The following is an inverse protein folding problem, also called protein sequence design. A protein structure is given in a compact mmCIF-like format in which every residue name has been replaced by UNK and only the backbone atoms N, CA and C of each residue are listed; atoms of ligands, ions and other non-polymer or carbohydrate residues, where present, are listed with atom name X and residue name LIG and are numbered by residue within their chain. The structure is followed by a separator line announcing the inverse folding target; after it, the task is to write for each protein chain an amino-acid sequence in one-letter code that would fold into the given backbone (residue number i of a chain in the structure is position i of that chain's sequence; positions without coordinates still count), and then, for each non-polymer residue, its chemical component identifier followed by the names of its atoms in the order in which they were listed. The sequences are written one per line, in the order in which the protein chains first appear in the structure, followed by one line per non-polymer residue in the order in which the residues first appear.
data_IF_730240776475
#
_entry.id   IF_730240776475
#
_cell.length_a   1.000
_cell.length_b   1.000
_cell.length_c   1.000
_cell.angle_alpha   90.00
_cell.angle_beta   90.00
_cell.angle_gamma   90.00
#
_symmetry.space_group_name_H-M   'P 1'
#
loop_
_entity.id
_entity.type
_entity.pdbx_description
1 polymer ?
#
# COMPACT_ATOMS: atom_id res chain seq x y z
N UNK A 1 -12.12 -2.57 -23.01
CA UNK A 1 -10.94 -2.93 -22.16
C UNK A 1 -9.68 -2.28 -22.86
N UNK A 2 -9.76 -1.30 -22.38
CA UNK A 2 -8.81 -0.36 -22.72
C UNK A 2 -7.40 -0.68 -22.21
N UNK A 3 -6.46 -1.04 -23.10
CA UNK A 3 -5.04 -1.41 -23.24
C UNK A 3 -4.31 -0.48 -22.57
N UNK A 4 -4.01 -0.20 -21.42
CA UNK A 4 -3.04 0.99 -20.61
C UNK A 4 -1.66 0.54 -21.36
N UNK A 5 -1.38 1.60 -22.50
CA UNK A 5 -0.24 1.42 -23.32
C UNK A 5 1.03 2.06 -22.19
N UNK A 6 1.05 1.81 -20.39
CA UNK A 6 2.42 2.32 -19.89
C UNK A 6 3.64 2.08 -20.99
N UNK A 7 3.82 0.75 -21.72
CA UNK A 7 5.08 1.33 -22.06
C UNK A 7 5.54 1.82 -22.96
N UNK A 8 4.55 3.07 -23.80
CA UNK A 8 4.64 3.97 -24.60
C UNK A 8 5.28 5.45 -23.14
N UNK A 9 4.10 5.31 -22.05
CA UNK A 9 4.56 6.48 -20.84
C UNK A 9 5.84 6.41 -20.35
N UNK A 10 6.27 4.99 -19.94
CA UNK A 10 7.46 5.21 -19.49
C UNK A 10 8.92 5.04 -20.47
N UNK A 11 8.43 5.15 -21.51
CA UNK A 11 9.16 4.64 -22.51
C UNK A 11 9.32 6.64 -23.13
N UNK A 12 7.86 7.86 -23.10
CA UNK A 12 8.00 8.87 -22.71
C UNK A 12 9.12 9.68 -22.19
N UNK A 13 8.51 8.92 -20.51
CA UNK A 13 9.33 9.46 -18.98
C UNK A 13 10.74 9.40 -19.09
N UNK A 14 11.23 8.27 -19.06
CA UNK A 14 12.87 7.74 -19.59
C UNK A 14 13.73 9.16 -20.59
N UNK A 15 13.00 9.88 -21.28
CA UNK A 15 13.63 10.55 -22.27
C UNK A 15 13.86 12.47 -21.72
N UNK A 16 13.50 12.52 -20.38
CA UNK A 16 13.09 13.78 -19.88
C UNK A 16 14.07 13.61 -18.00
N UNK A 17 15.23 14.17 -18.59
CA UNK A 17 16.02 15.15 -17.56
C UNK A 17 17.23 14.48 -17.02
N UNK A 18 18.48 14.32 -16.04
CA UNK A 18 18.80 13.38 -15.70
C UNK A 18 19.20 14.33 -14.02
N UNK A 19 18.11 13.31 -13.50
CA UNK A 19 17.60 13.99 -11.72
C UNK A 19 16.62 13.10 -11.77
N UNK A 20 17.01 12.19 -10.85
CA UNK A 20 16.30 10.87 -10.34
C UNK A 20 15.43 10.31 -11.84
N UNK A 21 15.97 9.36 -11.98
CA UNK A 21 15.36 8.55 -13.27
C UNK A 21 13.93 8.46 -13.11
N UNK A 22 13.45 8.15 -11.65
CA UNK A 22 12.22 7.75 -11.85
C UNK A 22 11.31 8.88 -10.76
N UNK A 23 9.86 9.22 -10.33
CA UNK A 23 9.32 9.65 -9.38
C UNK A 23 9.13 9.04 -8.67
N UNK A 24 8.87 8.79 -7.40
CA UNK A 24 8.44 7.95 -6.29
C UNK A 24 7.02 6.95 -6.95
N UNK A 25 5.91 7.85 -7.37
CA UNK A 25 4.57 7.54 -7.99
C UNK A 25 5.57 6.32 -9.55
N UNK A 26 5.91 6.92 -10.06
CA UNK A 26 6.48 5.88 -11.37
C UNK A 26 7.11 4.53 -10.64
N UNK A 27 8.42 4.46 -10.01
CA UNK A 27 8.80 3.60 -9.32
C UNK A 27 8.08 2.49 -8.41
N UNK A 28 6.84 3.21 -7.73
CA UNK A 28 5.93 2.16 -7.29
C UNK A 28 5.12 1.47 -8.63
N UNK A 29 4.77 2.30 -9.04
CA UNK A 29 4.16 1.54 -10.58
C UNK A 29 5.16 0.16 -11.41
N UNK A 30 6.11 0.58 -11.45
CA UNK A 30 7.47 -0.19 -12.04
C UNK A 30 7.72 -1.31 -11.50
N UNK A 31 7.83 -1.07 -9.81
CA UNK A 31 8.18 -2.50 -9.38
C UNK A 31 6.93 -2.86 -9.15
N UNK A 32 5.46 -2.98 -8.97
CA UNK A 32 4.23 -3.66 -8.56
C UNK A 32 4.14 -4.49 -10.07
N UNK A 33 4.31 -3.54 -11.28
CA UNK A 33 4.30 -4.57 -12.82
C UNK A 33 5.54 -5.19 -13.04
N UNK A 34 6.83 -5.39 -12.28
CA UNK A 34 8.09 -6.45 -12.09
C UNK A 34 7.68 -7.53 -11.20
N UNK A 35 6.36 -7.08 -9.87
CA UNK A 35 6.42 -8.18 -9.47
C UNK A 35 4.72 -9.16 -9.97
N UNK A 36 4.13 -8.67 -10.52
CA UNK A 36 2.84 -9.29 -11.57
C UNK A 36 3.34 -9.67 -12.54
N UNK A 37 4.15 -9.27 -13.31
CA UNK A 37 5.01 -9.82 -14.16
C UNK A 37 5.81 -11.49 -13.52
N UNK A 38 6.41 -11.78 -13.29
CA UNK A 38 7.30 -12.69 -12.19
C UNK A 38 6.25 -13.54 -11.57
N UNK A 39 5.11 -13.33 -11.16
CA UNK A 39 4.00 -14.13 -10.64
C UNK A 39 3.43 -14.48 -11.99
N UNK A 40 2.77 -14.35 -12.86
CA UNK A 40 2.38 -14.58 -14.10
C UNK A 40 2.76 -15.65 -14.63
N UNK A 41 4.25 -15.64 -14.43
CA UNK A 41 5.58 -16.96 -15.27
C UNK A 41 5.10 -18.03 -14.30
N UNK A 42 4.62 -18.08 -13.06
CA UNK A 42 4.78 -19.13 -12.05
C UNK A 42 3.08 -19.94 -11.88
N UNK A 43 2.21 -19.39 -12.47
CA UNK A 43 0.75 -19.70 -12.97
C UNK A 43 0.29 -20.67 -11.80
N UNK A 44 0.93 -20.36 -10.64
CA UNK A 44 0.31 -20.97 -9.06
C UNK A 44 0.08 -20.30 -8.30
N UNK A 45 -0.06 -19.08 -8.83
CA UNK A 45 0.45 -18.06 -7.44
C UNK A 45 -0.32 -17.33 -7.11
N UNK A 46 -1.87 -16.86 -7.65
CA UNK A 46 -2.91 -15.80 -7.51
C UNK A 46 -3.80 -16.59 -6.07
N UNK A 47 -3.50 -17.66 -5.53
CA UNK A 47 -4.28 -17.51 -4.79
C UNK A 47 -2.89 -17.69 -3.18
N UNK A 48 -1.86 -17.35 -3.46
CA UNK A 48 -0.66 -17.66 -2.69
C UNK A 48 -0.53 -16.12 -2.48
N UNK A 49 -0.44 -15.33 -3.15
CA UNK A 49 -0.48 -14.52 -3.33
C UNK A 49 -1.64 -13.11 -2.72
N UNK A 50 -2.93 -13.64 -2.65
CA UNK A 50 -3.89 -12.91 -2.08
C UNK A 50 -3.63 -13.04 -0.64
N UNK A 51 -3.11 -14.84 -0.40
CA UNK A 51 -2.85 -14.52 1.51
C UNK A 51 -1.64 -14.30 1.63
N UNK A 52 -0.25 -14.17 1.03
CA UNK A 52 0.48 -13.18 1.43
C UNK A 52 0.38 -11.62 1.35
N UNK A 53 -0.19 -11.01 0.40
CA UNK A 53 -0.64 -9.93 0.75
C UNK A 53 -1.50 -9.81 2.29
N UNK A 54 -2.55 -10.99 2.22
CA UNK A 54 -3.75 -10.82 3.24
C UNK A 54 -2.75 -10.57 4.58
N UNK A 55 -1.99 -11.63 4.81
CA UNK A 55 -0.29 -12.49 5.50
C UNK A 55 0.31 -10.82 5.98
N UNK A 56 0.42 -10.07 4.74
CA UNK A 56 1.28 -8.71 5.36
C UNK A 56 0.78 -7.53 5.72
N UNK A 57 -0.49 -7.45 5.66
CA UNK A 57 -1.44 -6.52 5.82
C UNK A 57 -1.99 -6.46 7.36
N UNK A 58 -2.34 -8.08 7.51
CA UNK A 58 -2.45 -8.49 9.42
C UNK A 58 -1.17 -8.17 10.23
N UNK A 59 -0.16 -7.84 9.65
CA UNK A 59 1.49 -7.55 10.58
C UNK A 59 2.04 -8.98 10.53
N UNK A 60 1.93 -10.19 9.74
CA UNK A 60 3.02 -11.35 9.91
C UNK A 60 3.96 -10.73 9.20
N UNK A 61 5.33 -10.72 9.70
CA UNK A 61 6.30 -9.99 9.75
C UNK A 61 7.22 -10.69 8.36
N UNK A 62 7.10 -11.89 8.46
CA UNK A 62 7.59 -12.96 7.57
C UNK A 62 7.74 -12.24 6.23
N UNK A 63 6.41 -12.10 5.55
CA UNK A 63 5.83 -11.86 4.26
C UNK A 63 6.48 -10.57 3.95
N UNK A 64 6.35 -9.68 5.32
CA UNK A 64 6.85 -8.10 5.26
C UNK A 64 8.13 -8.15 4.51
N UNK A 65 8.69 -8.70 5.45
CA UNK A 65 10.26 -9.12 4.81
C UNK A 65 10.43 -9.70 3.50
N UNK A 66 9.61 -10.71 3.06
CA UNK A 66 9.83 -10.86 1.57
C UNK A 66 9.64 -9.95 0.96
N UNK A 67 8.70 -9.00 0.70
CA UNK A 67 8.21 -8.27 -0.16
C UNK A 67 9.23 -7.04 0.14
N UNK A 68 9.90 -6.61 1.36
CA UNK A 68 10.97 -5.66 1.62
C UNK A 68 12.10 -5.90 0.97
N UNK A 69 12.65 -7.10 0.94
CA UNK A 69 13.90 -8.01 0.37
C UNK A 69 13.59 -7.79 -1.13
N UNK A 70 12.46 -8.59 -2.05
CA UNK A 70 12.43 -8.03 -3.27
C UNK A 70 12.29 -6.87 -3.78
N UNK A 71 11.47 -6.26 -3.27
CA UNK A 71 11.30 -4.55 -3.53
C UNK A 71 12.86 -3.99 -3.59
N UNK A 72 13.87 -4.27 -2.24
CA UNK A 72 15.01 -4.00 -2.87
C UNK A 72 16.31 -4.11 -4.04
N UNK A 73 15.76 -5.86 -4.33
CA UNK A 73 16.22 -5.86 -5.29
C UNK A 73 15.94 -4.98 -6.79
N UNK A 74 14.25 -5.15 -6.68
CA UNK A 74 14.15 -4.40 -7.93
C UNK A 74 14.76 -2.68 -7.90
N UNK A 75 14.78 -2.52 -7.01
CA UNK A 75 15.22 -1.19 -6.69
C UNK A 75 16.74 -1.24 -7.05
N UNK A 76 17.91 -1.74 -7.00
CA UNK A 76 18.59 -2.26 -7.30
C UNK A 76 18.77 -2.30 -8.85
N UNK A 77 18.19 -3.24 -9.03
CA UNK A 77 17.98 -3.65 -10.74
C UNK A 77 17.72 -2.21 -11.49
N UNK A 78 17.17 -1.27 -11.28
CA UNK A 78 17.17 -0.50 -12.08
C UNK A 78 17.95 1.07 -11.44
N UNK A 79 19.01 0.82 -10.92
CA UNK A 79 19.52 2.25 -10.34
C UNK A 79 18.80 3.28 -9.22
N UNK A 80 17.66 2.66 -8.68
CA UNK A 80 16.57 3.55 -8.81
C UNK A 80 16.82 4.03 -6.76
N UNK A 81 17.81 3.65 -6.25
CA UNK A 81 17.67 3.14 -4.73
C UNK A 81 17.99 5.16 -3.90
N UNK A 82 18.31 6.47 -4.96
CA UNK A 82 18.25 7.65 -5.03
C UNK A 82 16.99 8.21 -5.15
N UNK A 83 16.07 7.60 -5.28
CA UNK A 83 14.70 8.14 -5.48
C UNK A 83 14.24 8.95 -4.83
N UNK A 84 14.09 10.00 -4.26
CA UNK A 84 13.07 10.89 -3.53
C UNK A 84 11.70 10.15 -2.92
N UNK A 85 11.25 10.08 -1.43
CA UNK A 85 10.21 9.54 -0.79
C UNK A 85 9.53 10.16 0.02
N UNK A 86 8.12 9.98 0.49
CA UNK A 86 7.45 10.88 1.49
C UNK A 86 7.99 10.24 2.68
N UNK A 87 8.30 11.53 3.58
CA UNK A 87 8.99 11.39 5.02
C UNK A 87 8.57 10.69 5.69
N UNK A 88 7.08 10.38 5.68
CA UNK A 88 6.74 9.59 6.81
C UNK A 88 7.28 8.13 6.99
N UNK A 89 7.61 7.79 6.04
CA UNK A 89 8.26 6.17 5.63
C UNK A 89 9.75 6.63 5.99
N UNK A 90 9.73 5.54 6.32
CA UNK A 90 11.72 4.95 7.25
C UNK A 90 12.41 5.13 6.21
N UNK A 91 12.44 4.21 4.94
CA UNK A 91 13.26 4.05 3.60
C UNK A 91 12.40 3.96 2.50
N UNK A 92 12.83 3.67 1.29
CA UNK A 92 12.49 3.86 0.14
C UNK A 92 11.38 2.10 -0.02
N UNK A 93 12.56 1.08 0.33
CA UNK A 93 11.54 -0.20 0.54
C UNK A 93 10.15 0.19 1.14
N UNK A 94 10.41 0.14 2.27
CA UNK A 94 8.94 0.55 3.47
C UNK A 94 8.15 1.62 2.75
N UNK A 95 7.87 2.62 2.13
CA UNK A 95 7.43 3.23 0.84
C UNK A 95 6.89 2.88 0.15
N UNK A 96 7.55 2.36 -0.75
CA UNK A 96 7.23 1.23 -1.82
C UNK A 96 6.23 -0.24 -1.41
N UNK A 97 6.85 -0.82 -0.42
CA UNK A 97 5.91 -1.64 0.15
C UNK A 97 4.13 -0.67 0.83
N UNK A 98 4.04 0.02 1.25
CA UNK A 98 2.98 0.23 2.21
C UNK A 98 1.81 0.67 0.89
N UNK A 99 2.22 1.79 0.08
CA UNK A 99 1.73 2.30 -1.62
C UNK A 99 1.15 0.97 -2.04
N UNK A 100 1.98 -0.11 -2.41
CA UNK A 100 1.82 -1.11 -3.70
C UNK A 100 0.59 -2.25 -2.72
N UNK A 101 1.13 -2.84 -1.25
CA UNK A 101 0.50 -3.63 -0.41
C UNK A 101 0.32 -3.35 0.53
N UNK A 102 0.79 -2.63 1.40
CA UNK A 102 0.58 -2.45 2.84
C UNK A 102 -0.34 -1.40 3.25
N UNK A 103 -0.29 -0.66 4.17
CA UNK A 103 -1.48 0.32 4.66
C UNK A 103 -1.25 1.40 4.07
N UNK A 104 -0.37 1.83 2.82
CA UNK A 104 -0.57 3.01 2.50
C UNK A 104 -0.18 4.05 3.34
N UNK A 105 -0.06 5.88 3.27
CA UNK A 105 -0.18 6.79 4.11
C UNK A 105 -1.01 6.11 5.52
N UNK A 106 -1.71 5.15 5.58
CA UNK A 106 -1.66 4.90 7.35
C UNK A 106 -0.63 3.96 8.21
N UNK A 107 0.59 3.96 7.41
CA UNK A 107 1.47 2.97 8.24
C UNK A 107 1.97 3.94 9.38
N UNK A 108 2.07 4.90 8.89
CA UNK A 108 2.84 6.37 9.76
C UNK A 108 2.34 6.12 11.03
N UNK A 109 0.89 5.76 10.79
CA UNK A 109 0.44 6.09 12.45
C UNK A 109 0.54 4.65 13.60
N UNK A 110 1.20 3.73 13.15
CA UNK A 110 1.55 2.78 13.07
C UNK A 110 3.30 3.10 14.08
N UNK A 111 3.68 3.87 14.02
CA UNK A 111 5.49 4.43 14.27
C UNK A 111 5.07 4.80 15.66
N UNK A 112 6.47 4.47 16.37
CA UNK A 112 6.15 5.48 17.79
C UNK A 112 6.16 7.10 17.73
N UNK A 113 5.90 7.58 16.84
CA UNK A 113 5.31 8.76 17.18
C UNK A 113 4.18 9.43 17.31
N UNK A 114 3.27 8.44 17.30
CA UNK A 114 1.76 8.09 16.82
C UNK A 114 1.03 7.08 18.02
N UNK A 115 2.35 6.36 19.28
CA UNK A 115 1.70 5.67 19.90
C UNK A 115 0.78 5.74 20.83
N UNK A 116 1.06 7.37 21.10
CA UNK A 116 -0.41 7.64 21.68
C UNK A 116 -1.68 7.99 21.52
N UNK A 117 -1.93 7.81 19.66
CA UNK A 117 -2.69 8.32 19.34
C UNK A 117 -3.94 6.85 19.17
N UNK A 118 -5.12 7.33 19.88
CA UNK A 118 -5.85 6.29 19.83
C UNK A 118 -6.68 5.74 18.62
N UNK A 119 -7.07 6.47 17.75
CA UNK A 119 -7.96 6.11 16.07
C UNK A 119 -6.88 7.21 14.85
N UNK A 120 -6.80 6.23 14.05
CA UNK A 120 -7.38 6.49 12.92
C UNK A 120 -7.78 6.72 11.78
N UNK A 121 -8.73 7.72 11.36
CA UNK A 121 -9.68 7.86 9.91
C UNK A 121 -9.25 8.16 9.17
N UNK A 122 -9.38 7.39 7.49
CA UNK A 122 -9.58 8.05 6.01
C UNK A 122 -10.96 8.09 5.92
N UNK A 123 -10.78 9.77 5.50
CA UNK A 123 -12.59 10.34 4.50
C UNK A 123 -11.80 10.64 3.81
N UNK A 124 -12.64 10.07 2.45
CA UNK A 124 -12.36 10.82 1.06
C UNK A 124 -10.89 9.82 0.72
N UNK A 125 -10.18 10.91 0.09
CA UNK A 125 -8.68 10.97 -0.05
C UNK A 125 -8.22 11.63 1.68
N UNK A 126 -8.46 11.85 2.84
CA UNK A 126 -7.57 12.32 3.54
C UNK A 126 -7.74 11.36 4.90
N UNK A 127 -6.93 11.41 5.29
CA UNK A 127 -5.90 10.93 6.85
C UNK A 127 -5.91 11.49 8.24
N UNK A 128 -6.85 11.39 9.15
CA UNK A 128 -6.95 12.05 10.00
C UNK A 128 -5.75 10.84 11.24
N UNK A 129 -5.14 11.50 12.13
CA UNK A 129 -4.63 10.76 13.13
C UNK A 129 -5.26 11.42 15.23
N UNK A 130 -5.66 10.62 15.74
CA UNK A 130 -6.06 11.38 17.16
C UNK A 130 -4.93 11.92 18.06
N UNK A 131 -4.86 13.04 18.02
CA UNK A 131 -3.87 13.74 18.95
C UNK A 131 -4.39 14.79 19.65
N UNK A 132 -4.35 14.25 21.48
CA UNK A 132 -4.11 15.45 22.21
C UNK A 132 -6.31 15.35 22.43
N UNK A 133 -6.98 14.20 22.20
CA UNK A 133 -8.39 14.41 21.86
C UNK A 133 -8.87 14.67 20.47
N UNK A 134 -8.32 15.25 19.95
CA UNK A 134 -8.78 15.69 17.93
C UNK A 134 -8.17 15.30 16.97
N UNK A 135 -9.31 14.86 16.01
CA UNK A 135 -8.72 14.38 15.19
C UNK A 135 -8.14 15.39 14.03
N UNK A 136 -6.47 15.41 13.69
CA UNK A 136 -5.71 16.19 12.81
C UNK A 136 -5.41 15.94 11.66
N UNK A 137 -6.15 16.35 10.91
CA UNK A 137 -5.47 15.72 9.27
C UNK A 137 -3.81 16.29 8.99
N UNK A 138 -3.63 14.79 8.65
CA UNK A 138 -2.20 14.44 8.02
C UNK A 138 -2.05 15.09 6.41
N UNK A 139 -0.65 15.07 6.11
CA UNK A 139 -0.42 15.47 5.05
C UNK A 139 -0.68 14.53 3.87
N UNK A 140 -0.40 13.44 4.14
CA UNK A 140 -0.75 11.83 3.51
C UNK A 140 -1.84 11.86 2.88
N UNK A 141 -2.00 11.58 1.36
CA UNK A 141 -3.70 11.12 1.01
C UNK A 141 -3.75 9.40 0.88
N UNK A 142 -4.97 8.93 0.70
CA UNK A 142 -5.09 7.19 -0.25
C UNK A 142 -5.94 7.76 -1.67
N UNK A 143 -5.32 7.45 -2.55
CA UNK A 143 -6.08 7.76 -3.81
C UNK A 143 -7.15 6.03 -3.71
N UNK A 144 -8.67 6.87 -4.20
CA UNK A 144 -9.73 6.38 -4.47
C UNK A 144 -9.16 4.31 -4.56
N UNK A 145 -8.98 4.52 -5.59
CA UNK A 145 -8.80 3.12 -6.11
C UNK A 145 -7.74 2.21 -4.87
N UNK A 146 -6.97 2.68 -4.68
CA UNK A 146 -5.44 2.14 -3.74
C UNK A 146 -6.72 1.94 -1.93
N UNK A 147 -7.28 2.84 -1.70
CA UNK A 147 -8.62 3.09 -0.28
C UNK A 147 -9.26 1.45 -0.77
N UNK A 148 -9.64 1.20 -1.84
CA UNK A 148 -10.74 0.08 -2.49
C UNK A 148 -9.80 -1.39 -2.32
N UNK A 149 -8.85 -1.15 -2.73
CA UNK A 149 -7.92 -2.44 -2.94
C UNK A 149 -7.39 -2.63 -1.35
N UNK A 150 -7.23 -1.51 -0.31
CA UNK A 150 -6.76 -1.62 0.93
C UNK A 150 -8.19 -2.46 1.74
N UNK A 151 -9.40 -2.08 1.16
CA UNK A 151 -10.51 -2.74 1.56
C UNK A 151 -10.93 -3.52 1.11
N UNK A 152 -10.90 -4.08 0.25
CA UNK A 152 -10.85 -5.64 -0.42
C UNK A 152 -10.19 -6.53 0.43
N UNK A 153 -8.27 -5.89 0.43
CA UNK A 153 -7.57 -7.01 1.00
C UNK A 153 -8.11 -6.95 2.97
N UNK A 154 -8.84 -6.07 3.45
CA UNK A 154 -9.28 -6.87 4.72
C UNK A 154 -10.23 -7.39 4.82
N UNK A 155 -11.27 -7.59 4.14
CA UNK A 155 -12.73 -8.05 3.64
C UNK A 155 -12.10 -9.79 3.20
N UNK A 156 -11.04 -10.00 2.64
CA UNK A 156 -10.43 -11.00 2.34
C UNK A 156 -10.20 -11.64 3.69
N UNK A 157 -9.81 -10.91 5.03
CA UNK A 157 -9.81 -11.41 6.42
C UNK A 157 -10.82 -12.27 7.11
N UNK A 158 -12.32 -11.75 6.39
CA UNK A 158 -13.37 -12.08 7.03
C UNK A 158 -14.22 -12.80 5.97
N UNK A 159 -14.08 -14.33 5.66
CA UNK A 159 -14.60 -14.96 4.45
C UNK A 159 -16.20 -15.12 4.95
N UNK A 160 -16.63 -14.79 6.10
CA UNK A 160 -17.90 -15.47 6.89
C UNK A 160 -18.36 -14.09 6.39
N UNK A 161 -18.12 -12.75 6.33
CA UNK A 161 -18.86 -11.70 6.09
C UNK A 161 -20.02 -11.16 5.02
N UNK A 162 -20.62 -11.13 5.42
CA UNK A 162 -21.51 -10.68 3.74
C UNK A 162 -21.09 -9.71 3.24
N UNK A 163 -20.36 -9.89 2.01
CA UNK A 163 -19.79 -8.74 1.08
C UNK A 163 -21.08 -7.57 0.69
N UNK A 164 -22.42 -7.22 1.13
CA UNK A 164 -22.98 -7.12 0.83
C UNK A 164 -23.65 -5.69 2.06
N UNK A 165 -23.21 -6.43 3.23
CA UNK A 165 -23.16 -5.24 4.56
C UNK A 165 -22.47 -4.16 4.10
N UNK A 166 -22.73 -2.72 4.53
CA UNK A 166 -22.20 -1.32 4.28
C UNK A 166 -21.32 -1.08 5.50
N UNK A 167 -21.57 -1.65 6.46
CA UNK A 167 -20.62 -1.80 7.58
C UNK A 167 -19.91 -3.40 8.05
N UNK A 168 -18.47 -3.15 8.26
CA UNK A 168 -17.63 -4.66 8.39
C UNK A 168 -16.55 -3.94 9.77
N UNK A 169 -16.38 -5.15 10.62
CA UNK A 169 -15.72 -4.88 11.39
C UNK A 169 -14.81 -6.03 11.61
N UNK A 170 -13.42 -5.68 11.94
CA UNK A 170 -12.15 -6.75 11.77
C UNK A 170 -11.36 -6.27 12.44
N UNK A 171 -10.55 -7.31 12.78
CA UNK A 171 -9.19 -7.39 13.73
C UNK A 171 -7.69 -7.25 13.14
N UNK A 172 -6.76 -7.14 13.29
CA UNK A 172 -5.40 -7.41 13.16
C UNK A 172 -5.03 -7.89 13.88
N UNK A 173 -4.22 -8.95 13.49
CA UNK A 173 -2.82 -9.78 14.97
C UNK A 173 -2.30 -8.78 16.02
N UNK A 174 -1.83 -7.76 15.80
CA UNK A 174 -2.08 -6.78 17.17
C UNK A 174 -2.91 -6.69 17.92
N UNK A 175 -4.57 -6.81 17.24
CA UNK A 175 -5.61 -6.37 18.44
C UNK A 175 -6.39 -4.65 17.80
N UNK A 176 -5.60 -4.66 16.62
CA UNK A 176 -6.12 -2.93 15.96
C UNK A 176 -7.50 -3.57 15.57
N UNK A 177 -8.82 -2.57 15.41
CA UNK A 177 -9.93 -2.51 15.51
C UNK A 177 -10.18 -1.77 14.11
N UNK A 178 -10.48 -1.97 13.02
CA UNK A 178 -10.25 -1.81 11.66
C UNK A 178 -12.10 -1.59 11.48
N UNK A 179 -12.81 -0.85 11.15
CA UNK A 179 -14.23 -0.31 10.97
C UNK A 179 -14.15 0.08 9.12
N UNK A 180 -15.03 -0.48 8.77
CA UNK A 180 -14.88 0.10 7.10
C UNK A 180 -16.72 0.51 6.93
N UNK A 181 -16.96 1.81 6.68
CA UNK A 181 -18.38 2.18 6.43
C UNK A 181 -18.15 2.14 4.56
N UNK A 182 -18.81 1.71 4.03
CA UNK A 182 -19.33 1.29 2.66
C UNK A 182 -20.84 2.23 2.18
N UNK A 183 -20.47 3.39 2.03
CA UNK A 183 -21.41 4.00 1.66
C UNK A 183 -21.90 4.31 -0.15
N UNK A 184 -22.76 4.35 -0.21
CA UNK A 184 -23.57 3.96 -1.77
C UNK A 184 -24.19 5.83 -1.55
N UNK A 185 -23.28 6.36 -2.41
CA UNK A 185 -23.26 7.62 -3.02
C UNK A 185 -23.31 8.36 -4.52
#
# INVERSE_FOLDING_TARGET
MEKFYLDSYISREIKKKPGSLFSFETLCKLINLEFQQEWEEDNKDIQRMLSIQKNAIIGFNKEVIFFKSKIKYFVKKHNAGGTEFPKWYKNLEEAIYHENWGLAGIAEWFSKEYSESSSCKVIGDRIYFQEKGKMVLKPQKIRQERREQLVRAFLLLTPEERLDKDFHELYTLDGTRITVFRGTQ
#
